data_IF_857202908233
#
_entry.id   IF_857202908233
#
_cell.length_a   1.000
_cell.length_b   1.000
_cell.length_c   1.000
_cell.angle_alpha   90.00
_cell.angle_beta   90.00
_cell.angle_gamma   90.00
#
_symmetry.space_group_name_H-M   'P 1'
#
loop_
_entity.id
_entity.type
_entity.pdbx_description
1 polymer ?
#
# COMPACT_ATOMS: atom_id res chain seq x y z
N UNK A 1 0.03 -22.09 13.00
CA UNK A 1 0.09 -22.98 12.52
C UNK A 1 -1.04 -22.73 11.17
N UNK A 2 0.01 -23.20 10.47
CA UNK A 2 -0.46 -22.42 8.84
C UNK A 2 -1.76 -23.10 8.37
N UNK A 3 -2.71 -22.80 8.31
CA UNK A 3 -4.47 -23.44 7.65
C UNK A 3 -3.76 -23.84 6.38
N UNK A 4 -3.92 -24.41 5.50
CA UNK A 4 -3.56 -24.48 4.34
C UNK A 4 -4.75 -23.33 3.42
N UNK A 5 -3.83 -22.65 2.53
CA UNK A 5 -4.48 -21.87 1.43
C UNK A 5 -4.47 -22.58 0.91
N UNK A 6 -6.53 -22.27 -0.03
CA UNK A 6 -6.62 -23.35 -1.32
C UNK A 6 -6.43 -23.35 -2.24
N UNK A 7 -5.40 -22.49 -3.21
CA UNK A 7 -5.03 -21.80 -4.24
C UNK A 7 -3.58 -22.52 -4.19
N UNK A 8 -2.90 -23.62 -3.74
CA UNK A 8 -1.11 -23.79 -4.26
C UNK A 8 -1.17 -25.05 -3.83
N UNK A 9 -1.10 -25.60 -4.92
CA UNK A 9 -0.64 -27.50 -5.60
C UNK A 9 0.88 -27.57 -4.91
N UNK A 10 1.41 -27.40 -3.70
CA UNK A 10 2.64 -27.66 -3.29
C UNK A 10 3.03 -29.21 -4.14
N UNK A 11 3.51 -29.25 -5.11
CA UNK A 11 3.97 -30.53 -5.34
C UNK A 11 4.82 -31.14 -4.10
N UNK A 12 4.80 -32.03 -3.54
CA UNK A 12 5.15 -32.59 -1.98
C UNK A 12 6.91 -32.22 -1.99
N UNK A 13 7.12 -31.18 -1.17
CA UNK A 13 8.50 -30.35 -0.88
C UNK A 13 9.04 -32.10 0.26
N UNK A 14 10.33 -32.15 -0.22
CA UNK A 14 11.25 -32.88 0.94
C UNK A 14 10.76 -32.48 2.16
N UNK A 15 10.18 -33.25 3.00
CA UNK A 15 9.82 -32.82 4.36
C UNK A 15 11.07 -31.87 5.05
N UNK A 16 12.24 -32.25 5.13
CA UNK A 16 13.52 -31.15 5.42
C UNK A 16 13.79 -29.93 4.89
N UNK A 17 12.10 -29.69 3.57
CA UNK A 17 12.61 -28.47 2.92
C UNK A 17 11.46 -27.66 2.85
N UNK A 18 10.34 -28.24 3.27
CA UNK A 18 8.76 -27.85 3.73
C UNK A 18 8.69 -26.50 4.12
N UNK A 19 9.61 -25.70 4.79
CA UNK A 19 9.55 -24.05 4.98
C UNK A 19 9.79 -23.16 4.13
N UNK A 20 10.56 -24.06 2.92
CA UNK A 20 10.63 -22.97 1.69
C UNK A 20 9.57 -22.20 1.37
N UNK A 21 8.35 -22.52 1.48
CA UNK A 21 7.36 -21.39 0.76
C UNK A 21 7.04 -20.82 1.49
N UNK A 22 6.75 -20.78 3.05
CA UNK A 22 7.08 -19.67 4.10
C UNK A 22 7.76 -18.92 4.08
N UNK A 23 9.01 -18.68 3.89
CA UNK A 23 10.14 -17.93 3.13
C UNK A 23 9.93 -17.33 1.62
N UNK A 24 9.14 -17.78 0.74
CA UNK A 24 9.41 -17.13 -0.65
C UNK A 24 7.86 -16.29 -0.36
N UNK A 25 6.64 -16.69 0.20
CA UNK A 25 5.80 -16.17 0.32
C UNK A 25 5.87 -14.62 1.54
N UNK A 26 6.89 -14.34 1.93
CA UNK A 26 7.41 -13.21 2.98
C UNK A 26 8.73 -12.43 2.39
N UNK A 27 8.43 -11.07 1.86
CA UNK A 27 9.26 -10.67 1.20
C UNK A 27 10.30 -10.06 2.19
N UNK A 28 10.53 -10.36 3.19
CA UNK A 28 11.25 -10.06 3.86
C UNK A 28 13.34 -10.66 3.50
N UNK A 29 12.59 -11.91 2.45
CA UNK A 29 14.03 -12.54 1.60
C UNK A 29 14.53 -11.62 0.76
N UNK A 30 13.99 -10.41 0.14
CA UNK A 30 13.88 -9.83 -0.90
C UNK A 30 15.29 -8.80 -0.34
N UNK A 31 15.75 -8.55 0.93
CA UNK A 31 16.36 -7.64 1.51
C UNK A 31 17.46 -8.16 2.67
N UNK A 32 17.40 -9.22 2.57
CA UNK A 32 17.79 -10.15 3.48
C UNK A 32 19.41 -11.09 2.46
N UNK A 33 20.40 -10.98 2.31
CA UNK A 33 21.42 -11.46 1.68
C UNK A 33 21.29 -12.88 1.94
N UNK A 34 21.53 -13.67 2.62
CA UNK A 34 21.20 -15.32 3.10
C UNK A 34 20.35 -15.56 2.67
N UNK A 35 19.33 -15.03 2.47
CA UNK A 35 17.63 -15.52 2.18
C UNK A 35 17.76 -15.57 0.55
N UNK A 36 18.25 -14.54 -0.14
CA UNK A 36 18.53 -14.40 -1.20
C UNK A 36 19.42 -15.68 -1.90
N UNK A 37 20.56 -15.82 -1.76
CA UNK A 37 21.50 -16.60 -1.45
C UNK A 37 21.10 -18.08 -1.41
N UNK A 38 19.97 -18.38 -0.83
CA UNK A 38 19.68 -19.94 -0.64
C UNK A 38 18.54 -20.00 -1.39
N UNK A 39 17.87 -19.02 -2.03
CA UNK A 39 16.89 -19.64 -3.19
C UNK A 39 17.72 -19.51 -4.34
N UNK A 40 18.92 -18.91 -4.65
CA UNK A 40 19.40 -18.72 -5.41
C UNK A 40 20.19 -20.15 -5.79
N UNK A 41 20.71 -20.62 -4.79
CA UNK A 41 21.56 -22.50 -4.68
C UNK A 41 20.58 -23.03 -5.02
N UNK A 42 19.57 -22.80 -4.97
CA UNK A 42 18.03 -24.04 -5.56
C UNK A 42 18.64 -24.21 -7.12
N UNK A 43 18.58 -23.09 -7.59
CA UNK A 43 18.76 -23.27 -9.21
C UNK A 43 19.27 -22.11 -9.55
N UNK A 44 20.69 -21.82 -9.61
CA UNK A 44 20.71 -20.05 -10.36
C UNK A 44 20.89 -20.00 -11.48
N UNK A 45 20.14 -21.07 -12.65
CA UNK A 45 19.88 -20.88 -13.52
C UNK A 45 18.18 -20.13 -13.79
N UNK A 46 17.05 -20.84 -13.17
CA UNK A 46 15.97 -20.64 -13.21
C UNK A 46 15.71 -19.78 -12.04
N UNK A 47 16.76 -19.11 -11.02
CA UNK A 47 16.47 -17.74 -10.68
C UNK A 47 16.81 -16.53 -11.38
N UNK A 48 17.63 -16.48 -12.19
CA UNK A 48 17.75 -15.60 -13.34
C UNK A 48 16.57 -15.45 -14.05
N UNK A 49 16.00 -16.49 -14.58
CA UNK A 49 14.93 -16.98 -15.78
C UNK A 49 13.18 -16.68 -14.72
N UNK A 50 13.62 -16.54 -13.66
CA UNK A 50 11.93 -16.57 -13.07
C UNK A 50 12.66 -14.59 -12.56
N UNK A 51 13.39 -14.30 -12.87
CA UNK A 51 13.10 -12.80 -12.64
C UNK A 51 13.53 -12.34 -10.66
N UNK A 52 14.48 -13.86 -9.97
CA UNK A 52 14.90 -13.28 -8.86
C UNK A 52 13.29 -13.62 -8.26
N UNK A 53 12.29 -14.39 -8.63
CA UNK A 53 11.06 -14.99 -7.53
C UNK A 53 11.21 -15.95 -7.61
N UNK A 54 11.16 -16.35 -6.22
CA UNK A 54 11.50 -17.75 -5.09
C UNK A 54 9.91 -18.22 -5.22
N UNK A 55 8.57 -17.71 -5.61
CA UNK A 55 7.43 -18.21 -5.98
C UNK A 55 7.34 -19.22 -6.99
N UNK A 56 7.63 -18.38 -8.13
CA UNK A 56 7.68 -18.99 -9.35
C UNK A 56 8.71 -19.74 -9.26
N UNK A 57 10.43 -19.93 -8.49
CA UNK A 57 11.37 -20.64 -9.02
C UNK A 57 10.45 -22.30 -8.06
N UNK A 58 10.31 -22.40 -7.03
CA UNK A 58 9.70 -23.18 -5.93
C UNK A 58 8.51 -24.11 -6.93
N UNK A 59 7.73 -23.07 -8.02
CA UNK A 59 6.74 -23.95 -8.96
C UNK A 59 7.13 -24.72 -9.74
N UNK A 60 8.87 -24.01 -10.52
CA UNK A 60 8.67 -24.42 -11.64
C UNK A 60 10.07 -25.51 -11.80
N UNK A 61 10.88 -25.81 -10.35
CA UNK A 61 11.72 -26.30 -10.37
C UNK A 61 11.83 -27.94 -10.41
N UNK A 62 12.62 -28.58 -10.73
CA UNK A 62 12.21 -30.26 -10.64
C UNK A 62 12.56 -30.86 -9.88
N UNK A 63 11.39 -31.84 -8.97
CA UNK A 63 11.60 -32.57 -7.81
C UNK A 63 12.97 -32.91 -7.37
N UNK A 64 13.17 -33.80 -8.36
CA UNK A 64 14.97 -34.52 -8.04
C UNK A 64 16.05 -33.35 -7.44
N UNK A 65 15.84 -32.43 -8.49
CA UNK A 65 16.75 -31.27 -7.77
C UNK A 65 16.68 -30.94 -6.09
N UNK A 66 15.70 -30.73 -5.82
CA UNK A 66 15.12 -30.49 -4.08
C UNK A 66 15.09 -31.61 -3.37
N UNK A 67 15.06 -33.14 -4.02
CA UNK A 67 15.54 -34.34 -3.36
C UNK A 67 16.74 -34.45 -2.98
N UNK A 68 17.81 -34.20 -3.86
CA UNK A 68 19.19 -33.86 -3.96
C UNK A 68 19.77 -32.16 -3.08
N UNK A 69 19.23 -31.48 -2.95
CA UNK A 69 19.27 -30.44 -2.22
C UNK A 69 18.60 -30.75 -0.35
N UNK A 70 17.96 -31.75 -0.57
CA UNK A 70 17.56 -32.53 0.58
C UNK A 70 18.35 -33.48 1.39
N UNK A 71 19.57 -33.49 0.89
CA UNK A 71 20.09 -34.49 0.83
C UNK A 71 21.35 -34.14 1.04
N UNK A 72 22.17 -32.59 0.77
CA UNK A 72 22.99 -32.20 0.68
C UNK A 72 23.45 -31.45 2.20
N UNK A 73 23.96 -32.18 2.97
CA UNK A 73 24.54 -31.40 3.92
C UNK A 73 25.12 -30.01 4.35
N UNK A 74 25.22 -29.12 3.01
CA UNK A 74 26.07 -27.92 2.62
C UNK A 74 24.67 -26.89 2.60
N UNK A 75 24.33 -27.60 1.68
CA UNK A 75 22.81 -26.88 1.54
C UNK A 75 21.71 -26.79 3.09
N UNK A 76 21.54 -28.13 3.74
CA UNK A 76 20.87 -27.96 4.65
C UNK A 76 21.27 -26.86 6.31
N UNK A 77 22.54 -26.69 6.55
CA UNK A 77 23.65 -25.80 6.81
C UNK A 77 23.20 -24.16 6.87
N UNK A 78 22.76 -24.21 5.39
CA UNK A 78 22.75 -22.40 4.92
C UNK A 78 20.91 -22.20 5.11
N UNK A 79 20.32 -23.12 5.12
CA UNK A 79 18.21 -23.51 4.73
C UNK A 79 18.41 -23.31 6.69
N UNK A 80 18.97 -24.36 7.45
CA UNK A 80 18.71 -23.96 8.54
C UNK A 80 19.69 -22.68 9.70
N UNK A 81 20.72 -21.58 9.15
CA UNK A 81 20.78 -20.88 9.62
C UNK A 81 19.62 -19.51 8.87
N UNK A 82 19.61 -19.61 7.78
CA UNK A 82 18.22 -18.72 7.18
C UNK A 82 17.03 -18.32 7.91
N UNK A 83 16.71 -19.99 8.46
CA UNK A 83 15.47 -20.31 9.16
C UNK A 83 15.52 -19.13 10.22
N UNK A 84 17.09 -19.55 11.25
CA UNK A 84 17.06 -19.24 12.75
C UNK A 84 16.76 -17.79 12.56
N UNK A 85 17.17 -17.02 11.06
CA UNK A 85 17.56 -15.52 11.39
C UNK A 85 15.98 -14.85 10.72
N UNK A 86 15.06 -15.65 9.85
CA UNK A 86 13.91 -15.55 9.73
C UNK A 86 13.08 -15.77 11.08
N UNK A 87 13.20 -16.82 11.39
CA UNK A 87 12.59 -16.90 12.71
C UNK A 87 12.84 -15.70 14.25
N UNK A 88 14.06 -15.49 14.37
CA UNK A 88 14.66 -14.28 15.11
C UNK A 88 13.70 -13.33 14.45
N UNK A 89 13.89 -12.80 13.77
CA UNK A 89 13.36 -11.61 12.66
C UNK A 89 11.93 -11.41 13.16
N UNK A 90 11.01 -12.36 12.85
CA UNK A 90 9.72 -12.49 12.68
C UNK A 90 9.11 -12.39 14.03
N UNK A 91 10.22 -13.20 15.64
CA UNK A 91 9.57 -13.12 16.81
C UNK A 91 9.83 -11.82 17.22
N UNK A 92 10.99 -10.93 16.96
CA UNK A 92 11.64 -9.71 17.19
C UNK A 92 10.59 -9.17 18.85
N UNK A 93 11.68 -9.80 20.04
CA UNK A 93 11.24 -9.35 21.22
C UNK A 93 12.10 -8.51 21.53
N UNK A 94 13.05 -7.39 20.46
CA UNK A 94 13.81 -6.43 20.89
C UNK A 94 14.20 -5.35 19.85
N UNK A 95 12.93 -5.59 19.01
CA UNK A 95 13.03 -4.45 17.70
C UNK A 95 13.19 -2.84 18.40
N UNK A 96 13.51 -2.21 17.79
CA UNK A 96 14.36 -0.50 17.98
C UNK A 96 13.00 0.23 18.80
N UNK A 97 11.89 -0.22 18.04
CA UNK A 97 10.63 0.25 18.74
C UNK A 97 9.87 -0.43 19.84
N UNK A 98 9.92 -1.75 20.31
CA UNK A 98 9.99 -2.31 20.91
C UNK A 98 10.78 -1.70 22.16
N UNK A 99 11.83 -1.83 21.94
CA UNK A 99 13.00 -1.38 23.58
C UNK A 99 12.50 0.19 23.62
N UNK A 100 12.79 1.07 22.93
CA UNK A 100 12.63 2.44 23.07
C UNK A 100 11.00 2.99 23.35
N UNK A 101 10.23 2.30 22.41
CA UNK A 101 9.15 2.64 22.12
C UNK A 101 7.85 1.98 22.50
N UNK A 102 8.15 0.88 23.59
CA UNK A 102 7.02 -0.10 23.58
C UNK A 102 5.50 0.18 23.83
N UNK A 103 5.03 1.38 24.14
CA UNK A 103 3.90 1.88 23.83
C UNK A 103 3.11 1.85 22.60
N UNK A 104 4.12 2.22 21.90
CA UNK A 104 3.73 2.56 20.41
C UNK A 104 3.85 1.11 19.72
N UNK A 105 3.95 -0.32 20.20
CA UNK A 105 3.80 -1.51 19.82
C UNK A 105 2.61 -1.92 19.38
N UNK A 106 1.76 -1.66 20.07
CA UNK A 106 0.53 -1.18 20.20
C UNK A 106 -0.63 -0.32 19.59
N UNK A 107 -0.30 0.72 18.83
CA UNK A 107 -1.00 1.79 18.21
C UNK A 107 -0.45 1.77 17.12
N UNK A 108 -1.01 0.41 16.38
CA UNK A 108 -1.19 0.78 14.24
C UNK A 108 -1.67 1.83 14.00
N UNK A 109 -0.35 1.72 12.99
CA UNK A 109 -0.72 2.74 11.75
C UNK A 109 -1.39 2.56 10.76
N UNK A 110 -2.05 3.02 9.83
CA UNK A 110 -2.80 2.45 8.68
C UNK A 110 -2.05 3.31 7.85
N UNK A 111 -1.08 3.00 6.71
CA UNK A 111 -0.64 3.52 5.70
C UNK A 111 -1.20 3.60 4.25
N UNK A 112 -1.85 4.45 4.20
CA UNK A 112 -2.68 4.48 2.68
C UNK A 112 -1.57 5.23 1.15
N UNK A 113 -1.53 4.66 0.08
CA UNK A 113 -1.03 4.84 -1.33
C UNK A 113 -1.24 4.29 -1.76
N UNK A 114 -1.43 4.73 -3.13
CA UNK A 114 -1.90 4.64 -4.55
C UNK A 114 -0.79 2.96 -4.70
N UNK A 115 0.34 3.08 -4.72
CA UNK A 115 1.40 2.56 -4.63
C UNK A 115 2.28 2.22 -4.23
N UNK A 116 2.88 1.08 -4.03
CA UNK A 116 3.94 0.04 -3.52
C UNK A 116 5.17 -0.33 -4.35
N UNK A 117 6.37 0.10 -4.34
CA UNK A 117 7.56 -0.53 -4.29
C UNK A 117 8.00 -1.45 -3.85
N UNK A 118 8.26 -2.56 -3.82
CA UNK A 118 8.67 -3.85 -2.80
C UNK A 118 9.55 -4.78 -3.44
N UNK A 119 9.05 -5.16 -4.68
CA UNK A 119 9.77 -6.41 -5.19
C UNK A 119 9.27 -6.52 -7.01
N UNK A 120 10.13 -6.93 -7.48
CA UNK A 120 9.71 -7.28 -9.00
C UNK A 120 8.61 -8.46 -9.11
N UNK A 121 8.61 -9.22 -7.77
CA UNK A 121 7.56 -10.39 -7.81
C UNK A 121 5.63 -9.54 -7.42
N UNK A 122 5.85 -8.75 -7.23
CA UNK A 122 4.85 -7.63 -6.88
C UNK A 122 4.73 -6.21 -7.90
N UNK A 123 4.38 -6.18 -8.98
CA UNK A 123 4.86 -4.76 -9.56
C UNK A 123 3.66 -3.92 -9.57
N UNK A 124 3.31 -3.45 -8.47
CA UNK A 124 2.24 -2.37 -8.16
C UNK A 124 2.52 -1.34 -7.67
N UNK A 125 3.50 -0.48 -8.67
CA UNK A 125 4.25 0.80 -8.42
C UNK A 125 4.43 0.97 -9.73
N UNK A 126 4.88 2.42 -10.14
CA UNK A 126 5.14 2.98 -11.15
C UNK A 126 6.51 3.71 -10.98
N UNK A 127 6.52 5.00 -9.60
CA UNK A 127 7.72 5.57 -9.35
C UNK A 127 8.00 6.04 -8.19
N UNK A 128 8.46 6.98 -7.66
CA UNK A 128 9.14 7.80 -6.29
C UNK A 128 8.36 7.12 -5.39
N UNK A 129 6.74 7.50 -5.48
CA UNK A 129 5.77 7.84 -4.14
C UNK A 129 6.01 6.16 -3.75
N UNK A 130 5.74 5.15 -4.81
CA UNK A 130 5.66 3.88 -4.30
C UNK A 130 6.53 3.48 -4.03
N UNK A 131 8.11 3.73 -4.61
CA UNK A 131 9.43 2.98 -3.86
C UNK A 131 9.34 3.71 -2.51
N UNK A 132 9.03 5.67 -2.26
CA UNK A 132 9.02 5.39 -0.86
C UNK A 132 7.91 4.65 0.07
N UNK A 133 7.09 4.50 -0.30
CA UNK A 133 5.89 3.52 0.58
C UNK A 133 6.03 2.42 0.90
N UNK A 134 7.06 1.78 -0.27
CA UNK A 134 7.44 0.27 -0.29
C UNK A 134 8.93 0.40 0.58
N UNK A 135 9.79 1.25 0.96
CA UNK A 135 10.85 1.55 1.75
C UNK A 135 10.10 1.99 3.19
N UNK A 136 9.18 2.41 3.51
CA UNK A 136 8.49 2.64 4.41
C UNK A 136 7.76 1.66 4.93
N UNK A 137 7.68 0.37 3.93
CA UNK A 137 7.11 -0.84 4.84
C UNK A 137 7.95 -2.05 5.35
N UNK A 138 8.86 -1.53 4.48
CA UNK A 138 10.37 -2.63 4.97
C UNK A 138 11.01 -1.88 6.14
N UNK A 139 10.98 -0.69 6.48
CA UNK A 139 11.97 0.23 7.73
C UNK A 139 10.85 -0.10 8.64
N UNK A 140 9.72 0.28 8.43
CA UNK A 140 8.39 -0.28 9.65
C UNK A 140 8.43 -1.51 10.01
N UNK A 141 8.86 -2.67 9.22
CA UNK A 141 9.23 -4.18 9.61
C UNK A 141 10.50 -4.59 10.07
N UNK A 142 11.42 -3.38 9.73
CA UNK A 142 12.43 -3.74 10.69
C UNK A 142 12.75 -3.27 11.98
N UNK A 143 12.28 -1.72 12.03
CA UNK A 143 12.07 -1.18 13.69
C UNK A 143 10.69 -1.75 14.47
N UNK A 144 10.05 -2.29 14.08
CA UNK A 144 8.94 -3.03 15.24
C UNK A 144 7.93 -2.11 14.87
N UNK A 145 7.78 -1.31 13.75
CA UNK A 145 6.60 -0.49 13.99
C UNK A 145 5.00 -0.54 14.09
N UNK A 146 4.27 -1.23 14.49
CA UNK A 146 2.77 -1.71 14.09
C UNK A 146 2.58 -0.58 13.14
N UNK A 147 2.02 -1.33 12.08
CA UNK A 147 2.15 -0.77 10.99
C UNK A 147 1.63 -1.51 9.61
N UNK A 148 0.41 -1.05 9.05
CA UNK A 148 -0.50 -1.83 7.41
C UNK A 148 0.26 -1.30 6.76
N UNK A 149 0.11 -1.72 5.65
CA UNK A 149 -0.18 -0.62 4.55
C UNK A 149 -1.32 -1.10 3.53
N UNK A 150 -2.00 -0.05 2.97
CA UNK A 150 -3.52 -0.68 2.36
C UNK A 150 -2.97 0.24 1.03
N UNK A 151 -3.59 -0.34 -0.08
CA UNK A 151 -3.27 0.01 -1.90
C UNK A 151 -4.07 -0.56 -3.03
N UNK A 152 -3.82 -1.21 -3.72
CA UNK A 152 -4.28 -1.90 -4.73
C UNK A 152 -3.30 -3.04 -5.70
N UNK A 153 -4.38 -3.96 -5.88
CA UNK A 153 -3.44 -5.30 -6.37
C UNK A 153 -3.31 -4.41 -7.67
N UNK A 154 -3.48 -3.70 -8.53
CA UNK A 154 -2.95 -3.51 -10.13
C UNK A 154 -2.54 -4.88 -10.76
N UNK A 155 -3.24 -5.53 -10.98
CA UNK A 155 -3.19 -7.07 -11.52
C UNK A 155 -2.41 -6.68 -13.00
N UNK A 156 -2.37 -5.61 -13.86
CA UNK A 156 -2.04 -5.12 -15.09
C UNK A 156 -0.84 -4.40 -14.74
N UNK A 157 -0.36 -3.69 -13.77
CA UNK A 157 0.95 -2.89 -13.33
C UNK A 157 0.94 -1.75 -13.67
N UNK A 158 1.88 -1.19 -14.03
CA UNK A 158 1.90 0.02 -14.93
C UNK A 158 2.14 0.18 -16.28
N UNK A 159 3.17 -0.27 -16.96
CA UNK A 159 3.45 -1.41 -18.19
C UNK A 159 4.89 -1.76 -18.06
N UNK A 160 5.09 -2.63 -18.72
CA UNK A 160 6.14 -2.88 -19.65
C UNK A 160 6.77 -2.22 -20.84
N UNK A 161 8.10 -1.61 -20.61
CA UNK A 161 8.41 -0.75 -22.01
C UNK A 161 9.22 -1.60 -22.47
N UNK A 162 8.65 -1.90 -24.22
CA UNK A 162 9.33 -2.18 -25.13
C UNK A 162 10.30 -1.18 -25.97
N UNK A 163 11.60 -1.18 -26.67
CA UNK A 163 11.48 -0.28 -27.36
C UNK A 163 11.83 -0.77 -28.37
N UNK A 164 11.36 -0.39 -29.50
CA UNK A 164 11.36 -1.03 -31.13
C UNK A 164 12.36 -0.30 -32.06
N UNK A 165 12.86 -1.60 -32.60
CA UNK A 165 13.95 -1.41 -33.43
C UNK A 165 14.48 0.73 -34.03
N UNK A 166 13.20 1.29 -34.06
CA UNK A 166 13.14 2.36 -34.70
C UNK A 166 13.49 3.54 -33.27
N UNK A 167 13.62 2.71 -32.29
CA UNK A 167 13.74 3.79 -31.36
C UNK A 167 12.56 4.21 -30.26
N UNK A 168 11.42 3.98 -31.14
CA UNK A 168 9.78 4.22 -30.33
C UNK A 168 9.75 3.42 -28.78
N UNK A 169 8.81 3.92 -27.73
CA UNK A 169 7.99 3.43 -26.84
C UNK A 169 7.02 2.88 -26.94
N UNK A 170 6.62 1.34 -26.68
CA UNK A 170 5.65 0.98 -26.67
C UNK A 170 5.52 0.38 -25.23
N UNK A 171 3.60 0.76 -24.94
CA UNK A 171 3.53 0.15 -23.93
C UNK A 171 2.76 -1.41 -23.71
N UNK A 172 3.59 -2.50 -23.60
CA UNK A 172 3.09 -3.31 -23.14
C UNK A 172 2.47 -4.07 -22.12
N UNK A 173 1.30 -4.81 -21.66
CA UNK A 173 0.18 -4.65 -20.78
C UNK A 173 0.38 -6.24 -20.60
N UNK A 174 0.86 -7.15 -19.27
CA UNK A 174 1.13 -8.37 -19.24
C UNK A 174 -0.21 -8.60 -17.69
N UNK A 175 -0.71 -9.07 -17.74
CA UNK A 175 -1.03 -9.26 -15.93
C UNK A 175 0.23 -9.95 -15.41
N UNK A 176 0.39 -9.21 -14.01
CA UNK A 176 1.03 -10.45 -13.04
C UNK A 176 0.37 -11.76 -12.93
N UNK A 177 0.96 -12.68 -13.10
CA UNK A 177 0.47 -14.39 -12.52
C UNK A 177 0.06 -13.99 -11.12
N UNK A 178 -1.32 -13.93 -10.85
CA UNK A 178 -0.90 -14.31 -9.02
C UNK A 178 -0.47 -15.29 -8.03
N UNK A 179 -0.56 -16.71 -8.75
CA UNK A 179 -0.65 -17.91 -8.41
C UNK A 179 0.57 -17.96 -8.45
N UNK A 180 2.02 -17.04 -8.91
CA UNK A 180 3.22 -17.20 -8.80
C UNK A 180 4.00 -15.71 -8.45
N UNK A 181 3.13 -15.23 -7.52
CA UNK A 181 3.29 -14.02 -6.57
C UNK A 181 3.27 -14.47 -5.10
N UNK A 182 4.23 -13.79 -3.79
CA UNK A 182 4.07 -13.85 -2.86
C UNK A 182 2.68 -13.14 -2.40
N UNK A 183 1.75 -13.19 -2.76
CA UNK A 183 0.43 -12.38 -2.32
C UNK A 183 -1.14 -13.88 -1.93
N UNK A 184 -1.78 -13.52 -0.83
CA UNK A 184 -2.66 -14.52 -0.46
C UNK A 184 -3.95 -13.51 -0.56
N UNK A 185 -5.12 -14.60 -0.24
CA UNK A 185 -6.01 -13.80 0.71
C UNK A 185 -6.54 -13.63 1.56
N UNK A 186 -6.75 -12.42 2.23
CA UNK A 186 -6.85 -11.54 3.24
C UNK A 186 -8.15 -12.38 3.71
N UNK A 187 -7.49 -12.90 5.11
CA UNK A 187 -9.02 -13.80 5.99
C UNK A 187 -9.63 -13.18 6.98
N UNK A 188 -10.89 -12.58 6.72
CA UNK A 188 -11.60 -12.19 8.44
C UNK A 188 -10.89 -13.06 9.79
N UNK A 189 -11.75 -12.47 10.55
CA UNK A 189 -11.47 -13.19 11.37
C UNK A 189 -12.59 -14.40 11.88
N UNK A 190 -13.34 -14.68 11.12
CA UNK A 190 -14.52 -15.80 10.45
C UNK A 190 -13.47 -16.84 9.91
N UNK A 191 -12.78 -16.46 9.13
CA UNK A 191 -11.79 -17.55 8.41
C UNK A 191 -11.96 -17.29 6.82
N UNK A 192 -13.00 -16.53 6.30
CA UNK A 192 -13.53 -16.27 5.23
C UNK A 192 -12.69 -15.17 4.12
N UNK A 193 -12.72 -15.34 3.06
CA UNK A 193 -11.74 -14.41 2.54
C UNK A 193 -12.69 -13.10 2.96
N UNK A 194 -11.62 -12.23 2.83
CA UNK A 194 -11.79 -10.44 3.23
C UNK A 194 -12.79 -9.73 1.97
N UNK A 195 -13.63 -9.41 2.10
CA UNK A 195 -14.77 -9.05 1.08
C UNK A 195 -15.61 -7.62 1.60
N UNK A 196 -15.54 -6.29 0.99
CA UNK A 196 -16.48 -5.26 1.23
C UNK A 196 -17.28 -4.81 0.05
N UNK A 197 -18.02 -3.98 0.38
CA UNK A 197 -18.51 -3.47 -0.83
C UNK A 197 -18.89 -1.65 -0.62
N UNK A 198 -18.49 -0.72 -1.78
CA UNK A 198 -18.89 0.42 -1.25
C UNK A 198 -20.22 0.94 -2.76
N UNK A 199 -20.55 1.64 -1.99
CA UNK A 199 -21.55 2.48 -3.30
C UNK A 199 -20.80 3.58 -3.97
N UNK A 200 -21.20 3.52 -5.70
CA UNK A 200 -20.58 4.39 -6.19
C UNK A 200 -21.72 4.73 -7.25
N UNK A 201 -22.02 6.15 -6.88
CA UNK A 201 -23.69 6.78 -7.62
C UNK A 201 -24.12 5.43 -7.16
N UNK A 202 -25.38 4.84 -8.61
CA UNK A 202 -25.82 4.19 -8.45
C UNK A 202 -25.64 2.56 -8.58
N UNK A 203 -24.44 2.37 -8.77
CA UNK A 203 -23.75 0.81 -8.71
C UNK A 203 -23.39 0.75 -7.29
N UNK A 204 -23.74 -0.72 -6.98
CA UNK A 204 -22.42 -1.13 -5.70
C UNK A 204 -21.13 -2.18 -6.10
N UNK A 205 -20.09 -1.71 -6.08
CA UNK A 205 -18.66 -2.17 -6.44
C UNK A 205 -18.30 -3.37 -4.78
N UNK A 206 -17.96 -4.26 -5.51
CA UNK A 206 -17.38 -5.18 -4.46
C UNK A 206 -16.22 -5.54 -4.66
N UNK A 207 -15.18 -5.75 -3.84
CA UNK A 207 -13.66 -5.84 -3.61
C UNK A 207 -13.60 -7.08 -2.78
N UNK A 208 -12.93 -7.82 -3.56
CA UNK A 208 -11.67 -9.08 -2.83
C UNK A 208 -10.69 -7.91 -1.93
N UNK A 209 -10.01 -8.79 -0.88
CA UNK A 209 -8.35 -8.19 -0.33
C UNK A 209 -7.99 -9.62 -0.03
N UNK A 210 -6.46 -8.99 -1.17
CA UNK A 210 -5.62 -9.65 -0.59
C UNK A 210 -4.55 -9.76 0.24
N UNK A 211 -3.44 -10.06 0.85
CA UNK A 211 -2.47 -9.75 1.74
C UNK A 211 -0.65 -10.09 1.01
N UNK A 212 0.16 -9.10 1.36
CA UNK A 212 1.46 -9.57 1.03
C UNK A 212 2.22 -9.27 2.55
N UNK A 213 3.11 -10.02 2.73
CA UNK A 213 3.57 -9.67 3.93
C UNK A 213 5.14 -9.44 3.67
N UNK A 214 5.14 -8.42 4.33
CA UNK A 214 6.44 -7.18 4.07
C UNK A 214 7.11 -7.85 5.33
N UNK A 215 7.72 -8.83 5.63
CA UNK A 215 8.73 -8.97 6.72
C UNK A 215 7.72 -9.01 8.16
N UNK A 216 7.42 -8.05 9.23
CA UNK A 216 6.25 -8.20 9.94
C UNK A 216 5.28 -7.35 9.99
N UNK A 217 5.19 -6.77 8.72
CA UNK A 217 3.75 -6.08 8.12
C UNK A 217 2.93 -7.00 7.61
N UNK A 218 1.96 -5.87 6.79
CA UNK A 218 0.98 -6.35 6.00
C UNK A 218 0.38 -5.55 5.71
N UNK A 219 0.55 -5.78 4.28
CA UNK A 219 0.35 -4.95 2.97
C UNK A 219 -1.39 -5.38 2.40
N UNK A 220 -2.41 -4.71 2.41
CA UNK A 220 -3.34 -5.07 2.49
C UNK A 220 -3.68 -4.67 0.72
N UNK A 221 -4.06 -5.10 -0.17
CA UNK A 221 -4.28 -5.04 -1.73
C UNK A 221 -5.82 -5.14 -2.43
N UNK A 222 -6.65 -3.83 -2.26
CA UNK A 222 -8.00 -3.91 -3.29
C UNK A 222 -7.84 -4.43 -4.50
N UNK A 223 -8.93 -5.47 -4.56
CA UNK A 223 -9.23 -6.10 -5.95
C UNK A 223 -11.22 -6.41 -6.35
N UNK A 224 -10.76 -5.16 -7.02
CA UNK A 224 -12.40 -5.57 -7.57
C UNK A 224 -12.88 -6.38 -8.97
N UNK A 225 -11.86 -7.30 -9.76
CA UNK A 225 -11.73 -8.34 -10.53
C UNK A 225 -12.57 -9.41 -10.04
N UNK A 226 -13.77 -9.59 -9.39
CA UNK A 226 -14.69 -10.22 -9.00
C UNK A 226 -15.88 -10.20 -9.58
N UNK A 227 -16.55 -11.83 -10.24
CA UNK A 227 -17.52 -11.93 -10.71
C UNK A 227 -19.32 -11.14 -10.65
N UNK A 228 -19.18 -11.00 -9.60
CA UNK A 228 -20.09 -9.61 -9.30
C UNK A 228 -19.98 -8.46 -9.51
N UNK A 229 -18.59 -7.92 -10.47
CA UNK A 229 -18.61 -6.49 -10.63
C UNK A 229 -18.71 -6.95 -12.62
N UNK A 230 -19.25 -5.68 -12.75
CA UNK A 230 -19.51 -5.36 -14.52
C UNK A 230 -18.33 -5.07 -14.97
N UNK A 231 -17.63 -5.40 -16.05
CA UNK A 231 -16.32 -4.93 -16.98
C UNK A 231 -15.48 -3.98 -16.31
N UNK A 232 -16.25 -3.04 -16.23
CA UNK A 232 -15.97 -1.56 -16.17
C UNK A 232 -15.80 -1.37 -14.45
N UNK A 233 -16.02 -2.14 -13.67
CA UNK A 233 -15.98 -2.13 -12.07
C UNK A 233 -14.78 -2.78 -11.86
N UNK A 234 -14.36 -3.93 -12.61
CA UNK A 234 -13.53 -4.73 -12.65
C UNK A 234 -11.94 -4.09 -12.79
N UNK A 235 -12.23 -3.20 -13.62
CA UNK A 235 -11.60 -2.21 -14.42
C UNK A 235 -11.02 -1.26 -12.96
N UNK A 236 -11.53 -1.29 -11.83
CA UNK A 236 -11.39 -0.14 -10.70
C UNK A 236 -9.94 -0.45 -10.29
N UNK A 237 -9.28 -1.83 -9.96
CA UNK A 237 -7.98 -2.13 -9.73
C UNK A 237 -7.40 -2.62 -10.42
N UNK A 238 -7.83 -2.67 -12.20
CA UNK A 238 -6.65 -3.29 -12.66
C UNK A 238 -5.60 -2.63 -13.40
N UNK A 239 -5.04 -1.42 -13.15
CA UNK A 239 -4.14 -0.49 -13.53
C UNK A 239 -4.03 0.68 -12.90
N UNK A 240 -2.50 0.80 -12.46
CA UNK A 240 -2.33 1.84 -11.73
C UNK A 240 -1.85 3.62 -13.09
N UNK A 241 -2.50 4.48 -12.56
CA UNK A 241 -2.78 5.72 -13.20
C UNK A 241 -3.20 5.31 -14.73
N UNK A 242 -4.26 4.19 -14.76
CA UNK A 242 -5.48 4.11 -15.68
C UNK A 242 -6.46 5.06 -15.79
N UNK A 243 -7.13 5.11 -16.78
CA UNK A 243 -8.90 5.81 -17.01
C UNK A 243 -8.37 7.12 -17.52
N UNK A 244 -9.87 7.88 -16.99
CA UNK A 244 -10.22 8.91 -17.15
C UNK A 244 -10.55 9.42 -15.65
N UNK A 245 -10.94 11.03 -15.55
CA UNK A 245 -11.12 11.84 -14.29
C UNK A 245 -12.39 10.96 -13.56
N UNK A 246 -13.40 10.19 -14.07
CA UNK A 246 -14.08 9.59 -13.94
C UNK A 246 -13.98 8.33 -12.65
N UNK A 247 -13.20 7.37 -13.76
CA UNK A 247 -12.56 6.04 -13.15
C UNK A 247 -10.99 6.35 -12.00
N UNK A 248 -10.49 7.69 -12.46
CA UNK A 248 -9.65 8.25 -11.06
C UNK A 248 -10.11 8.59 -9.68
N UNK A 249 -11.62 9.42 -9.73
CA UNK A 249 -12.52 9.42 -8.79
C UNK A 249 -12.59 8.04 -8.24
N UNK A 250 -13.56 7.09 -8.75
CA UNK A 250 -13.92 6.00 -8.44
C UNK A 250 -12.60 4.81 -7.58
N UNK A 251 -11.61 5.00 -7.98
CA UNK A 251 -9.98 4.30 -7.73
C UNK A 251 -9.96 5.50 -6.48
N UNK A 252 -9.89 6.46 -5.78
CA UNK A 252 -9.58 6.94 -4.95
C UNK A 252 -11.19 7.42 -3.77
N UNK A 253 -12.22 6.68 -4.30
CA UNK A 253 -12.97 5.86 -3.28
C UNK A 253 -12.76 4.89 -2.91
N UNK A 254 -12.43 3.78 -3.52
CA UNK A 254 -12.19 2.17 -3.15
C UNK A 254 -11.15 2.71 -1.90
N UNK A 255 -9.91 3.29 -2.54
CA UNK A 255 -8.66 3.41 -1.57
C UNK A 255 -8.99 4.06 -0.43
N UNK A 256 -9.59 4.98 -0.51
CA UNK A 256 -10.31 5.99 0.74
C UNK A 256 -11.50 5.29 1.42
N UNK A 257 -12.64 5.49 0.76
CA UNK A 257 -13.73 4.88 1.97
C UNK A 257 -13.74 3.47 1.71
N UNK A 258 -13.16 2.69 0.62
CA UNK A 258 -13.28 1.50 0.63
C UNK A 258 -12.15 0.73 1.90
N UNK A 259 -10.77 1.17 1.69
CA UNK A 259 -9.90 1.00 2.62
C UNK A 259 -10.67 1.21 4.23
N UNK A 260 -11.14 1.92 4.46
CA UNK A 260 -11.65 2.21 5.70
C UNK A 260 -12.62 1.15 6.11
N UNK A 261 -13.57 0.90 5.22
CA UNK A 261 -14.33 -0.48 5.32
C UNK A 261 -13.43 -1.89 5.43
N UNK A 262 -12.95 -2.23 4.74
CA UNK A 262 -11.60 -3.14 4.88
C UNK A 262 -11.25 -3.62 6.08
N UNK A 263 -10.75 -2.64 6.80
CA UNK A 263 -10.17 -2.54 8.11
C UNK A 263 -10.70 -3.10 8.69
N UNK A 264 -12.36 -2.45 8.99
CA UNK A 264 -13.41 -2.68 9.65
C UNK A 264 -13.64 -4.05 9.54
N UNK A 265 -13.90 -4.81 8.22
CA UNK A 265 -14.24 -5.90 8.09
C UNK A 265 -12.82 -7.38 8.89
N UNK A 266 -11.49 -6.86 8.73
CA UNK A 266 -10.21 -7.35 9.16
C UNK A 266 -10.28 -6.66 10.97
N UNK A 267 -11.10 -6.46 10.68
CA UNK A 267 -10.97 -6.23 12.54
C UNK A 267 -9.89 -5.39 13.19
N UNK A 268 -9.19 -4.51 12.27
CA UNK A 268 -8.22 -3.63 12.59
C UNK A 268 -8.54 -2.42 12.81
N UNK A 269 -8.31 -1.64 14.01
CA UNK A 269 -8.32 -0.15 14.22
C UNK A 269 -7.55 0.37 14.26
N UNK A 270 -6.88 1.37 13.45
CA UNK A 270 -5.80 1.97 13.50
C UNK A 270 -5.69 3.25 14.38
N UNK A 271 -4.89 3.37 15.11
CA UNK A 271 -4.82 4.81 16.24
C UNK A 271 -4.13 6.10 14.94
N UNK A 272 -3.69 5.66 14.28
CA UNK A 272 -3.14 6.73 13.27
C UNK A 272 -3.36 6.44 11.96
N UNK A 273 -3.79 7.16 10.91
CA UNK A 273 -3.91 7.23 9.54
C UNK A 273 -3.43 8.00 8.87
N UNK A 274 -2.43 7.53 8.09
CA UNK A 274 -1.44 8.27 7.07
C UNK A 274 -1.99 8.17 5.81
N UNK A 275 -2.38 9.28 4.99
CA UNK A 275 -2.73 9.22 3.52
C UNK A 275 -1.37 9.94 2.92
N UNK A 276 -0.81 9.18 2.43
CA UNK A 276 0.20 9.26 0.98
C UNK A 276 -0.13 9.89 -0.38
N UNK A 277 0.18 11.19 -0.09
CA UNK A 277 -0.58 11.93 -1.23
C UNK A 277 -2.06 12.25 -1.53
N UNK A 278 -2.78 13.03 -1.96
CA UNK A 278 -4.44 13.41 -2.02
C UNK A 278 -5.21 12.14 -2.56
N UNK A 279 -4.69 10.88 -3.17
CA UNK A 279 -5.39 10.10 -3.69
C UNK A 279 -6.05 8.93 -3.07
N UNK A 280 -5.74 9.03 -1.49
CA UNK A 280 -6.49 8.40 -0.19
C UNK A 280 -7.22 9.21 0.82
N UNK A 281 -7.52 10.82 0.24
CA UNK A 281 -8.21 11.75 1.07
C UNK A 281 -9.57 11.49 1.48
N UNK A 282 -10.07 10.29 0.68
CA UNK A 282 -11.62 9.90 1.26
C UNK A 282 -11.71 9.05 2.35
N UNK A 283 -10.45 8.77 3.07
CA UNK A 283 -11.03 7.73 4.06
C UNK A 283 -10.54 8.64 5.56
N UNK A 284 -11.03 10.30 4.93
CA UNK A 284 -11.15 11.05 5.92
C UNK A 284 -12.73 11.36 6.11
N UNK A 285 -13.09 11.16 4.80
CA UNK A 285 -14.70 11.38 4.54
C UNK A 285 -15.65 10.37 5.12
N UNK A 286 -14.63 9.26 5.25
CA UNK A 286 -15.04 7.56 5.34
C UNK A 286 -15.31 7.50 7.40
N UNK A 287 -14.46 8.06 8.03
CA UNK A 287 -13.79 7.92 8.96
C UNK A 287 -15.04 9.49 9.90
N UNK A 288 -15.26 10.29 9.41
CA UNK A 288 -16.04 11.44 9.44
C UNK A 288 -17.76 11.08 10.04
N UNK A 289 -17.67 9.98 8.75
CA UNK A 289 -19.22 9.53 8.98
C UNK A 289 -19.42 8.38 9.68
N UNK A 290 -18.43 7.51 10.24
CA UNK A 290 -18.80 6.71 11.54
C UNK A 290 -18.87 6.95 12.85
N UNK A 291 -18.17 8.77 13.04
CA UNK A 291 -18.68 9.02 13.92
C UNK A 291 -20.05 9.76 14.00
N UNK A 292 -20.35 10.86 12.78
CA UNK A 292 -21.43 11.41 13.02
C UNK A 292 -22.66 10.14 12.78
N UNK A 293 -22.61 9.00 12.42
CA UNK A 293 -23.63 7.91 12.36
C UNK A 293 -23.32 7.02 14.22
N UNK A 294 -22.55 7.34 14.88
CA UNK A 294 -22.51 7.18 15.73
C UNK A 294 -22.97 8.31 17.04
N UNK A 295 -23.49 9.53 16.15
CA UNK A 295 -24.38 10.51 17.30
C UNK A 295 -23.35 11.54 17.58
N UNK A 296 -22.22 11.84 16.87
CA UNK A 296 -21.19 12.86 17.17
C UNK A 296 -21.79 14.29 15.63
N UNK A 297 -21.37 15.12 16.43
CA UNK A 297 -21.97 16.39 15.04
C UNK A 297 -20.53 16.13 14.04
N UNK A 298 -21.16 16.76 13.16
CA UNK A 298 -19.79 17.10 11.93
C UNK A 298 -18.58 17.12 12.36
N UNK A 299 -18.78 18.91 13.22
CA UNK A 299 -17.66 19.15 13.84
C UNK A 299 -16.49 18.66 14.70
N UNK A 300 -17.53 17.57 15.25
CA UNK A 300 -17.15 16.88 16.44
C UNK A 300 -15.97 16.07 15.72
N UNK A 301 -16.93 15.50 14.98
CA UNK A 301 -16.21 14.32 14.16
C UNK A 301 -14.99 14.26 13.16
N UNK A 302 -15.11 15.88 12.93
CA UNK A 302 -13.53 16.24 12.14
C UNK A 302 -12.49 16.53 13.06
N UNK A 303 -12.84 17.28 14.38
CA UNK A 303 -11.68 17.30 14.85
C UNK A 303 -11.33 16.28 15.43
N UNK A 304 -11.78 14.91 15.50
CA UNK A 304 -11.61 13.31 16.22
C UNK A 304 -10.37 13.06 14.81
N UNK A 305 -11.45 12.90 13.69
CA UNK A 305 -10.41 12.33 12.43
C UNK A 305 -9.06 13.01 12.36
N UNK A 306 -9.34 14.37 12.62
CA UNK A 306 -8.05 15.30 12.42
C UNK A 306 -6.60 14.94 12.67
N UNK A 307 -6.72 15.04 14.42
CA UNK A 307 -5.86 14.63 15.49
C UNK A 307 -5.39 13.33 15.15
N UNK A 308 -6.10 12.78 14.46
CA UNK A 308 -5.52 10.63 14.48
C UNK A 308 -4.97 11.23 12.57
N UNK A 309 -4.96 11.75 11.77
CA UNK A 309 -4.33 12.07 10.26
C UNK A 309 -3.23 12.52 10.16
N UNK A 310 -2.38 11.86 9.56
CA UNK A 310 -1.24 12.77 8.93
C UNK A 310 -1.54 12.69 7.25
N UNK A 311 -0.75 13.60 6.51
CA UNK A 311 -0.93 14.18 5.39
C UNK A 311 0.80 14.43 4.76
N UNK A 312 1.24 13.66 3.46
CA UNK A 312 2.12 14.28 3.12
C UNK A 312 1.88 14.25 1.66
N UNK A 313 2.21 15.31 1.66
CA UNK A 313 1.90 15.82 -0.04
C UNK A 313 3.55 15.68 -0.74
N UNK A 314 3.39 15.33 -1.69
CA UNK A 314 4.59 15.25 -2.78
C UNK A 314 4.66 16.51 -3.96
N UNK A 315 3.87 16.52 -4.31
CA UNK A 315 3.45 17.62 -5.31
C UNK A 315 3.59 19.08 -5.34
N UNK A 316 5.03 19.33 -6.29
CA UNK A 316 5.54 20.60 -5.92
C UNK A 316 4.64 21.96 -6.36
N UNK A 317 3.66 21.47 -7.44
CA UNK A 317 2.72 22.11 -8.08
C UNK A 317 1.38 22.48 -8.17
N UNK A 318 0.73 23.46 -8.37
CA UNK A 318 -1.06 23.13 -7.98
C UNK A 318 -1.82 22.01 -9.06
N UNK A 319 -1.09 22.54 -10.47
CA UNK A 319 -1.57 21.51 -11.35
C UNK A 319 -1.23 19.91 -11.53
N UNK A 320 -0.47 19.39 -10.54
CA UNK A 320 -0.26 18.02 -9.83
C UNK A 320 -1.25 17.55 -8.73
N UNK A 321 -2.13 18.11 -8.45
CA UNK A 321 -3.53 17.76 -7.26
C UNK A 321 -4.49 17.09 -8.22
N UNK A 322 -5.12 16.45 -8.02
CA UNK A 322 -6.45 16.05 -8.09
C UNK A 322 -7.56 16.70 -7.92
N UNK A 323 -8.31 17.33 -9.10
CA UNK A 323 -9.74 18.31 -8.73
C UNK A 323 -10.27 18.03 -9.82
N UNK A 324 -11.41 17.20 -8.76
CA UNK A 324 -12.66 16.53 -9.62
C UNK A 324 -13.98 17.59 -9.95
N UNK A 325 -14.78 17.76 -10.94
CA UNK A 325 -15.30 18.23 -11.31
C UNK A 325 -16.46 18.27 -10.50
N UNK A 326 -16.92 19.03 -10.36
CA UNK A 326 -18.83 19.02 -9.06
C UNK A 326 -19.73 18.35 -9.80
N UNK A 327 -19.70 18.09 -11.11
CA UNK A 327 -21.01 17.03 -11.71
C UNK A 327 -20.63 16.08 -10.76
N UNK A 328 -19.35 15.58 -11.11
CA UNK A 328 -18.84 14.40 -10.60
C UNK A 328 -19.38 13.86 -9.20
N UNK A 329 -18.81 14.85 -8.45
CA UNK A 329 -18.71 14.63 -7.23
C UNK A 329 -20.21 14.88 -6.75
N UNK A 330 -21.51 15.14 -7.42
CA UNK A 330 -22.40 15.04 -7.04
C UNK A 330 -22.83 13.90 -7.61
N UNK A 331 -22.54 13.12 -8.40
CA UNK A 331 -22.89 11.82 -8.79
C UNK A 331 -22.82 10.85 -8.06
N UNK A 332 -21.48 11.04 -7.63
CA UNK A 332 -20.81 10.30 -6.33
C UNK A 332 -21.42 10.13 -5.01
N UNK A 333 -21.61 11.51 -4.50
CA UNK A 333 -21.72 12.02 -3.16
C UNK A 333 -23.23 12.07 -3.03
N UNK A 334 -23.97 11.92 -3.81
CA UNK A 334 -25.61 12.23 -3.54
C UNK A 334 -26.28 11.18 -2.57
N UNK A 335 -26.23 11.85 -1.10
CA UNK A 335 -26.94 11.22 -0.41
C UNK A 335 -25.15 10.43 0.69
N UNK A 336 -24.48 10.66 0.20
CA UNK A 336 -23.39 10.65 1.40
C UNK A 336 -22.94 11.37 2.17
N UNK A 337 -23.05 13.01 1.39
CA UNK A 337 -22.82 14.29 1.73
C UNK A 337 -24.35 14.75 3.52
N UNK A 338 -25.51 13.81 3.48
CA UNK A 338 -26.13 13.83 4.30
C UNK A 338 -26.28 12.66 5.49
N UNK A 339 -25.50 12.19 5.30
CA UNK A 339 -24.66 11.10 6.20
C UNK A 339 -23.48 11.37 7.16
N UNK A 340 -22.77 12.76 6.71
CA UNK A 340 -21.53 13.10 7.00
C UNK A 340 -22.51 14.40 7.84
N UNK A 341 -23.89 14.88 7.97
CA UNK A 341 -24.79 15.97 8.43
C UNK A 341 -24.17 17.19 7.99
N UNK A 342 -24.17 16.82 5.73
CA UNK A 342 -24.05 17.72 5.54
C UNK A 342 -24.78 18.44 4.32
N UNK A 343 -25.03 19.65 4.04
CA UNK A 343 -25.70 19.85 2.92
C UNK A 343 -24.78 19.52 1.74
N UNK A 344 -25.20 19.54 0.33
CA UNK A 344 -24.26 19.81 -0.57
C UNK A 344 -23.09 20.55 -1.42
N UNK A 345 -23.62 22.23 -0.51
CA UNK A 345 -22.73 22.96 -1.07
C UNK A 345 -21.54 23.21 0.41
N UNK A 346 -22.17 22.61 1.42
CA UNK A 346 -21.16 22.08 2.60
C UNK A 346 -19.98 21.26 2.57
N UNK A 347 -20.43 20.39 1.95
CA UNK A 347 -19.74 19.19 1.74
C UNK A 347 -18.57 19.48 0.22
N UNK A 348 -18.84 20.31 -0.80
CA UNK A 348 -17.89 20.93 -1.38
C UNK A 348 -17.22 22.03 -1.32
N UNK A 349 -18.00 22.50 -0.34
CA UNK A 349 -16.58 23.41 0.33
C UNK A 349 -15.50 22.69 1.09
N UNK A 350 -15.73 21.57 1.47
CA UNK A 350 -14.11 20.30 2.09
C UNK A 350 -13.41 20.47 0.96
N UNK A 351 -13.58 20.64 -0.52
CA UNK A 351 -12.53 20.56 -1.29
C UNK A 351 -12.26 21.88 -1.75
N UNK A 352 -13.02 22.78 -1.43
CA UNK A 352 -12.50 24.42 -1.92
C UNK A 352 -11.05 25.16 -1.63
N UNK A 353 -10.97 25.15 -2.97
CA UNK A 353 -9.53 26.53 -2.84
C UNK A 353 -9.96 27.72 -3.54
N UNK A 354 -9.04 28.70 -3.78
CA UNK A 354 -9.58 29.82 -4.33
C UNK A 354 -9.35 29.48 -5.79
N UNK A 355 -8.83 28.58 -6.45
CA UNK A 355 -8.43 28.51 -7.66
C UNK A 355 -9.63 26.94 -8.50
N UNK A 356 -10.03 26.28 -7.41
CA UNK A 356 -11.04 25.62 -7.34
C UNK A 356 -12.32 25.85 -7.28
N UNK A 357 -12.71 27.22 -7.17
CA UNK A 357 -13.90 27.47 -6.68
C UNK A 357 -15.07 27.64 -7.48
N UNK A 358 -16.01 26.75 -6.97
CA UNK A 358 -17.26 26.99 -8.30
C UNK A 358 -17.48 25.67 -9.59
N UNK A 359 -16.29 25.05 -9.33
CA UNK A 359 -15.93 24.44 -10.86
C UNK A 359 -15.02 22.75 -10.77
N UNK A 360 -14.13 22.48 -9.18
CA UNK A 360 -13.85 21.96 -9.14
C UNK A 360 -13.65 21.54 -7.34
N UNK A 361 -13.25 19.97 -6.79
CA UNK A 361 -13.15 19.76 -5.41
C UNK A 361 -11.87 18.88 -5.12
N UNK A 362 -10.76 20.14 -4.76
CA UNK A 362 -9.58 19.11 -4.75
C UNK A 362 -9.26 18.48 -3.28
N UNK A 363 -8.43 17.52 -3.75
CA UNK A 363 -8.57 15.89 -2.92
C UNK A 363 -7.51 16.44 -2.01
N UNK A 364 -6.66 17.51 -2.08
CA UNK A 364 -5.65 17.41 -1.53
C UNK A 364 -6.18 18.91 0.03
N UNK A 365 -6.84 19.98 -0.66
CA UNK A 365 -7.77 20.53 0.09
C UNK A 365 -8.27 19.74 0.91
N UNK A 366 -9.08 18.32 0.71
CA UNK A 366 -9.93 17.89 1.64
C UNK A 366 -9.45 17.23 2.75
N UNK A 367 -7.71 16.30 2.31
CA UNK A 367 -7.13 15.71 3.61
C UNK A 367 -6.50 16.64 4.11
N UNK A 368 -6.01 17.81 3.48
CA UNK A 368 -4.99 19.13 4.57
C UNK A 368 -6.67 19.42 5.67
N UNK A 369 -7.45 19.96 5.33
CA UNK A 369 -8.40 20.20 6.50
C UNK A 369 -8.76 19.30 7.40
N UNK A 370 -9.00 18.06 7.36
CA UNK A 370 -8.62 16.66 8.29
C UNK A 370 -7.76 16.35 8.56
N UNK A 371 -6.38 16.64 8.75
CA UNK A 371 -5.35 16.62 9.08
C UNK A 371 -4.71 17.60 10.29
N UNK A 372 -4.11 17.00 10.99
CA UNK A 372 -3.58 17.68 12.40
C UNK A 372 -2.05 17.59 11.82
N UNK A 373 -1.35 17.20 11.10
CA UNK A 373 -0.13 16.23 10.84
C UNK A 373 0.06 16.83 9.18
N UNK A 374 0.66 17.65 8.87
CA UNK A 374 0.90 17.74 7.39
C UNK A 374 2.22 18.01 7.05
N UNK A 375 2.74 17.61 6.13
CA UNK A 375 4.27 17.27 5.96
C UNK A 375 4.59 17.48 4.57
N UNK A 376 5.56 18.28 3.78
CA UNK A 376 6.60 17.87 2.40
C UNK A 376 7.60 16.95 2.85
N UNK A 377 7.89 16.27 1.80
CA UNK A 377 9.27 15.56 1.38
C UNK A 377 10.82 16.07 1.31
N UNK A 378 11.19 17.32 2.00
CA UNK A 378 12.34 17.79 1.70
C UNK A 378 12.07 19.09 2.36
N UNK A 379 13.44 19.88 3.15
CA UNK A 379 13.31 21.02 3.39
C UNK A 379 12.98 22.01 2.17
N UNK A 380 12.71 22.00 1.04
CA UNK A 380 13.05 23.22 0.03
C UNK A 380 10.92 22.58 -0.66
N UNK A 381 10.68 21.36 -0.73
CA UNK A 381 9.25 21.06 -0.61
C UNK A 381 8.56 21.67 0.39
N UNK A 382 9.37 21.63 1.76
CA UNK A 382 8.10 22.06 2.81
C UNK A 382 8.23 23.85 2.73
N UNK A 383 8.79 24.35 2.12
CA UNK A 383 8.98 25.42 1.72
C UNK A 383 8.35 26.30 0.44
N UNK A 384 8.04 25.39 0.02
CA UNK A 384 7.29 25.59 -1.64
C UNK A 384 5.72 24.80 -1.23
N UNK A 385 5.35 23.66 -0.44
CA UNK A 385 4.33 23.82 -0.06
C UNK A 385 3.75 25.09 0.95
N UNK A 386 3.77 25.21 1.64
CA UNK A 386 4.07 26.54 2.56
C UNK A 386 3.69 27.83 1.75
N UNK A 387 4.24 28.17 0.72
CA UNK A 387 3.77 29.52 -0.43
C UNK A 387 2.53 28.68 -1.35
N UNK A 388 2.46 27.59 -1.50
CA UNK A 388 1.39 27.23 -2.38
C UNK A 388 0.33 27.34 -1.64
N UNK A 389 0.17 26.73 -0.20
CA UNK A 389 -0.92 26.52 0.57
C UNK A 389 -1.41 27.48 1.39
N UNK A 390 -0.66 28.93 1.38
CA UNK A 390 -1.05 29.79 2.27
C UNK A 390 -2.03 29.98 2.39
N UNK A 391 -3.12 30.18 1.27
CA UNK A 391 -4.48 30.71 1.66
C UNK A 391 -5.54 29.69 2.37
N UNK A 392 -5.00 28.44 3.06
CA UNK A 392 -5.54 27.53 4.22
C UNK A 392 -5.71 28.48 5.46
N UNK A 393 -4.32 29.20 5.62
CA UNK A 393 -3.95 29.89 6.63
C UNK A 393 -3.98 31.65 6.58
N UNK A 394 -4.95 32.37 6.42
CA UNK A 394 -4.79 33.86 5.65
C UNK A 394 -4.74 34.53 7.13
N UNK A 395 -3.30 35.33 6.88
CA UNK A 395 -2.54 35.82 7.65
C UNK A 395 -1.17 35.90 8.48
N UNK A 396 -1.22 34.16 8.01
CA UNK A 396 -0.11 33.70 8.66
C UNK A 396 1.12 33.59 7.97
N UNK A 397 2.36 34.12 7.85
CA UNK A 397 3.71 34.60 7.36
C UNK A 397 4.01 33.18 7.00
N UNK A 398 4.72 32.79 5.62
CA UNK A 398 4.77 31.57 5.03
C UNK A 398 5.34 30.49 6.14
N UNK A 399 6.68 30.89 6.80
CA UNK A 399 7.24 30.33 7.61
C UNK A 399 6.58 29.70 8.91
N UNK A 400 5.49 29.80 8.96
CA UNK A 400 4.64 29.74 10.39
C UNK A 400 3.63 28.93 9.92
N UNK A 401 3.35 28.54 8.83
CA UNK A 401 2.53 27.78 8.31
C UNK A 401 2.82 26.30 8.89
N UNK A 402 1.73 25.77 9.03
CA UNK A 402 2.09 24.22 9.94
C UNK A 402 1.93 23.31 9.00
N UNK A 403 3.03 23.37 7.73
CA UNK A 403 3.13 22.07 7.10
C UNK A 403 5.02 22.00 7.41
N UNK A 404 4.97 20.72 7.95
CA UNK A 404 6.89 20.45 8.72
C UNK A 404 7.51 20.14 6.66
N UNK A 405 8.48 19.46 7.40
CA UNK A 405 9.32 19.04 6.26
C UNK A 405 10.52 17.87 6.82
N UNK A 406 9.67 16.49 6.24
CA UNK A 406 9.94 15.67 6.86
C UNK A 406 11.10 14.87 5.47
N UNK A 407 12.06 14.46 5.55
CA UNK A 407 13.12 14.56 3.94
C UNK A 407 12.89 13.10 4.12
N UNK A 408 12.65 12.39 2.63
CA UNK A 408 12.70 11.44 2.48
C UNK A 408 14.04 10.59 2.97
N UNK A 409 13.64 8.96 3.24
CA UNK A 409 14.88 8.24 3.45
C UNK A 409 14.34 7.38 2.09
N UNK A 410 15.61 6.54 2.25
CA UNK A 410 15.33 4.83 1.51
C UNK A 410 15.46 3.90 2.35
N UNK A 411 15.75 2.48 2.15
CA UNK A 411 15.41 1.65 3.22
C UNK A 411 16.96 0.78 2.79
N UNK A 412 18.36 1.25 3.73
CA UNK A 412 19.11 1.28 3.58
C UNK A 412 19.74 -0.35 2.68
N UNK A 413 19.07 -1.33 3.48
CA UNK A 413 19.19 -3.27 3.39
C UNK A 413 18.98 -3.32 1.38
N UNK A 414 17.92 -2.23 1.43
CA UNK A 414 17.28 -2.99 0.24
C UNK A 414 18.51 -1.85 -1.05
N UNK A 415 19.44 -1.25 -1.01
CA UNK A 415 20.18 -0.10 -2.11
C UNK A 415 21.26 -0.41 -2.18
N UNK A 416 21.90 -0.98 -0.68
CA UNK A 416 23.29 -0.96 -0.57
C UNK A 416 23.42 -2.59 -1.12
N UNK A 417 24.72 -2.50 -1.96
CA UNK A 417 24.99 -3.85 -2.54
C UNK A 417 25.81 -4.72 -1.41
N UNK A 418 25.41 -5.77 -1.59
CA UNK A 418 25.80 -6.96 -1.04
C UNK A 418 27.82 -6.81 -0.41
N UNK A 419 28.41 -6.11 -1.27
CA UNK A 419 30.02 -6.17 -1.48
C UNK A 419 30.37 -4.94 -0.72
N UNK A 420 29.31 -3.53 -0.67
CA UNK A 420 29.52 -2.60 0.38
C UNK A 420 29.09 -2.84 1.90
N UNK A 421 27.97 -3.12 1.65
CA UNK A 421 27.40 -3.87 3.18
C UNK A 421 28.76 -4.99 3.58
N UNK A 422 29.22 -5.30 2.81
CA UNK A 422 30.23 -6.60 3.96
C UNK A 422 31.68 -5.32 4.57
N UNK A 423 31.63 -4.55 3.32
CA UNK A 423 33.41 -3.79 4.08
C UNK A 423 33.13 -2.70 5.14
N UNK A 424 31.78 -2.08 5.62
CA UNK A 424 31.06 -1.32 6.28
C UNK A 424 30.21 -2.16 7.82
#
# INVERSE_FOLDING_TARGET
MFVDSPNVVHRSLPQNLNRLPELAQNLWWSWTLEARQLFELIDPTLWALTHHNPVKLLSDVIPDRLARLAEDPSFLRQYSAVFRLFDEYLANKKSWVGTHHADLTKSTIAYFSAEFGLHASVPIYSGGLGILAGDHCKEASDIGLSFVGIGFMYPQGYFRQRITPEGWQEAAYAPFNRDESPIHLALMPSGEPCRFAVEMGSRRVTATVWKVLVGRITLFLIDTDVPENSPEDRALSARLYGGDQEMRLCQEILLGIGGVRMLRSLNISPSIWHANEGHSAFLTLERVREFVQKGSSHAEACELVRQSTVFTTHTPVPAGHDVFPHHLMDRYFAGYWEQLGLSRDEFLRLGETPDSRGHGFNMTALVMRLSAHVNGVSREHGRVSREMWQHFWPGLPADQIPIRSVTNGIHAPTWISPELHHLY
#
